data_IF_001915608596
#
_entry.id   IF_001915608596
#
_cell.length_a   1.000
_cell.length_b   1.000
_cell.length_c   1.000
_cell.angle_alpha   90.00
_cell.angle_beta   90.00
_cell.angle_gamma   90.00
#
_symmetry.space_group_name_H-M   'P 1'
#
loop_
_entity.id
_entity.type
_entity.pdbx_description
1 polymer ?
#
# COMPACT_ATOMS: atom_id res chain seq x y z
N UNK A 1 1.94 -15.62 -45.74
CA UNK A 1 1.43 -16.29 -45.25
C UNK A 1 1.93 -17.56 -45.10
N UNK A 2 3.20 -17.65 -43.56
CA UNK A 2 3.76 -18.81 -43.25
C UNK A 2 3.14 -19.71 -42.05
N UNK A 3 2.63 -20.71 -42.82
CA UNK A 3 2.02 -21.78 -42.23
C UNK A 3 2.97 -22.45 -40.61
N UNK A 4 2.92 -21.93 -39.33
CA UNK A 4 3.39 -22.28 -38.53
C UNK A 4 2.88 -23.77 -38.20
N UNK A 5 4.33 -24.39 -38.84
CA UNK A 5 4.67 -25.35 -39.19
C UNK A 5 5.02 -25.94 -38.07
N UNK A 6 3.48 -27.66 -37.69
CA UNK A 6 3.63 -28.13 -36.48
C UNK A 6 5.04 -28.80 -36.09
N UNK A 7 6.07 -27.98 -35.50
CA UNK A 7 7.28 -28.72 -34.93
C UNK A 7 7.09 -29.76 -34.24
N UNK A 8 7.26 -31.00 -34.05
CA UNK A 8 6.65 -31.68 -33.23
C UNK A 8 7.45 -31.77 -31.56
N UNK A 9 8.65 -30.96 -31.67
CA UNK A 9 9.80 -30.38 -30.69
C UNK A 9 9.10 -29.46 -29.72
N UNK A 10 8.50 -28.84 -30.37
CA UNK A 10 8.41 -27.44 -29.73
C UNK A 10 6.28 -28.13 -29.27
N UNK A 11 5.65 -28.95 -29.88
CA UNK A 11 4.22 -28.90 -29.57
C UNK A 11 4.49 -29.81 -27.99
N UNK A 12 5.83 -30.68 -28.11
CA UNK A 12 6.11 -31.92 -26.94
C UNK A 12 6.60 -30.85 -25.98
N UNK A 13 7.44 -29.59 -25.94
CA UNK A 13 7.66 -28.87 -24.91
C UNK A 13 6.42 -27.83 -24.36
N UNK A 14 5.85 -27.63 -25.47
CA UNK A 14 4.24 -26.87 -24.94
C UNK A 14 3.22 -28.08 -23.94
N UNK A 15 3.25 -29.13 -24.43
CA UNK A 15 2.28 -29.96 -23.78
C UNK A 15 3.09 -30.16 -22.33
N UNK A 16 4.53 -30.15 -21.88
CA UNK A 16 5.15 -30.51 -20.78
C UNK A 16 4.80 -29.40 -20.23
N UNK A 17 4.86 -27.97 -20.84
CA UNK A 17 4.87 -26.44 -19.64
C UNK A 17 3.32 -26.22 -19.50
N UNK A 18 2.52 -27.04 -20.37
CA UNK A 18 1.21 -27.12 -19.94
C UNK A 18 0.94 -28.05 -18.16
N UNK A 19 1.40 -29.13 -18.52
CA UNK A 19 1.59 -29.89 -17.22
C UNK A 19 1.82 -29.14 -16.06
N UNK A 20 3.03 -28.97 -15.88
CA UNK A 20 4.00 -27.71 -14.92
C UNK A 20 3.43 -26.61 -14.65
N UNK A 21 2.31 -25.83 -15.13
CA UNK A 21 1.80 -24.65 -15.16
C UNK A 21 0.19 -25.15 -14.28
N UNK A 22 -0.32 -26.22 -15.10
CA UNK A 22 -1.08 -26.56 -13.77
C UNK A 22 -1.27 -27.48 -12.70
N UNK A 23 0.29 -28.06 -12.53
CA UNK A 23 0.50 -28.54 -11.55
C UNK A 23 1.17 -26.99 -10.50
N UNK A 24 1.76 -25.85 -11.08
CA UNK A 24 1.57 -24.57 -9.90
C UNK A 24 0.86 -23.85 -9.97
N UNK A 25 -0.02 -24.10 -10.62
CA UNK A 25 -1.71 -23.72 -9.96
C UNK A 25 -2.31 -24.40 -9.33
N UNK A 26 -2.44 -25.71 -9.30
CA UNK A 26 -2.89 -26.68 -8.38
C UNK A 26 -2.03 -25.85 -6.58
N UNK A 27 -0.92 -26.05 -7.34
CA UNK A 27 -0.02 -25.95 -5.52
C UNK A 27 -0.41 -24.31 -5.21
N UNK A 28 -0.90 -23.37 -5.93
CA UNK A 28 -0.91 -22.07 -5.93
C UNK A 28 -2.32 -22.21 -5.37
N UNK A 29 -3.30 -22.70 -5.21
CA UNK A 29 -4.72 -22.93 -4.82
C UNK A 29 -4.72 -23.88 -3.43
N UNK A 30 -3.92 -24.70 -3.51
CA UNK A 30 -3.70 -24.94 -1.98
C UNK A 30 -2.65 -24.59 -0.93
N UNK A 31 -1.89 -23.63 -1.68
CA UNK A 31 -1.42 -22.57 -0.74
C UNK A 31 -1.95 -21.15 -0.02
N UNK A 32 -3.34 -20.97 -1.18
CA UNK A 32 -4.50 -19.94 -0.28
C UNK A 32 -5.33 -20.42 0.79
N UNK A 33 -5.45 -21.49 0.74
CA UNK A 33 -6.29 -22.33 1.96
C UNK A 33 -5.26 -22.27 3.18
N UNK A 34 -3.93 -21.90 3.35
CA UNK A 34 -3.39 -21.90 4.34
C UNK A 34 -2.97 -20.67 4.36
N UNK A 35 -3.73 -19.93 3.89
CA UNK A 35 -3.36 -18.05 4.08
C UNK A 35 -4.14 -18.03 6.11
N UNK A 36 -3.09 -17.46 6.91
CA UNK A 36 -3.65 -17.34 8.63
C UNK A 36 -4.63 -16.18 8.38
N UNK A 37 -4.75 -15.43 7.44
CA UNK A 37 -5.66 -14.12 7.60
C UNK A 37 -6.62 -14.03 6.52
N UNK A 38 -7.98 -13.39 6.40
CA UNK A 38 -9.37 -13.63 5.92
C UNK A 38 -9.08 -11.89 5.34
N UNK A 39 -9.51 -11.62 4.14
CA UNK A 39 -10.02 -10.57 3.72
C UNK A 39 -11.14 -9.63 4.78
N UNK A 40 -10.65 -8.16 5.23
CA UNK A 40 -11.95 -7.59 5.73
C UNK A 40 -12.97 -7.03 4.88
N UNK A 41 -13.96 -7.44 5.35
CA UNK A 41 -14.96 -6.33 4.07
C UNK A 41 -16.37 -5.54 4.62
N UNK A 42 -16.99 -4.94 4.41
CA UNK A 42 -18.03 -4.46 4.94
C UNK A 42 -19.42 -4.31 4.51
N UNK A 43 -20.43 -5.33 4.71
CA UNK A 43 -22.05 -5.74 4.75
C UNK A 43 -22.94 -5.09 5.15
N UNK A 44 -23.54 -4.20 4.22
CA UNK A 44 -24.78 -3.64 4.59
C UNK A 44 -25.79 -4.33 4.75
N UNK A 45 -26.51 -4.47 6.08
CA UNK A 45 -28.11 -5.38 6.23
C UNK A 45 -29.38 -4.28 5.67
N UNK A 46 -30.00 -5.56 5.21
CA UNK A 46 -31.51 -4.52 4.72
C UNK A 46 -31.24 -3.55 3.86
N UNK A 47 -31.90 -2.00 3.87
CA UNK A 47 -32.02 -1.08 2.96
C UNK A 47 -30.83 -0.52 3.44
N UNK A 48 -29.66 -0.20 4.57
CA UNK A 48 -28.96 0.33 4.66
C UNK A 48 -27.54 0.47 3.05
N UNK A 49 -27.27 1.58 3.32
CA UNK A 49 -26.08 1.83 2.13
C UNK A 49 -24.11 1.87 2.65
N UNK A 50 -23.81 0.88 2.35
CA UNK A 50 -22.29 0.75 2.73
C UNK A 50 -21.86 2.12 2.95
N UNK A 51 -21.73 3.43 2.12
CA UNK A 51 -21.16 4.96 1.65
C UNK A 51 -21.83 5.49 3.10
N UNK A 52 -22.78 4.60 3.94
CA UNK A 52 -23.54 5.72 5.45
C UNK A 52 -22.97 5.97 6.24
N UNK A 53 -21.81 4.32 6.59
CA UNK A 53 -21.01 4.08 7.90
C UNK A 53 -19.98 4.94 8.41
N UNK A 54 -20.36 5.44 9.27
CA UNK A 54 -19.10 6.74 9.81
C UNK A 54 -17.65 6.15 10.09
N UNK A 55 -16.53 6.68 10.29
CA UNK A 55 -15.52 6.76 11.00
C UNK A 55 -15.67 5.92 12.75
N UNK A 56 -16.50 6.19 12.99
CA UNK A 56 -16.58 6.21 14.38
C UNK A 56 -17.91 5.58 14.89
N UNK A 57 -18.96 4.82 13.56
CA UNK A 57 -19.46 4.05 13.61
C UNK A 57 -18.51 2.36 13.60
N UNK A 58 -17.80 2.21 12.40
CA UNK A 58 -16.19 1.57 12.02
C UNK A 58 -15.57 1.10 13.26
N UNK A 59 -15.01 2.28 14.36
CA UNK A 59 -14.32 1.60 15.66
C UNK A 59 -15.12 0.98 16.34
N UNK A 60 -16.37 1.13 16.29
CA UNK A 60 -16.93 0.61 17.41
C UNK A 60 -17.13 -1.55 17.41
N UNK A 61 -16.76 -1.36 16.08
CA UNK A 61 -17.02 -2.67 15.28
C UNK A 61 -15.59 -3.56 15.27
N UNK A 62 -14.64 -2.58 15.04
CA UNK A 62 -13.08 -2.68 14.66
C UNK A 62 -12.33 -3.17 15.71
N UNK A 63 -11.51 -4.73 16.12
CA UNK A 63 -10.65 -4.81 16.97
C UNK A 63 -9.77 -3.12 17.57
N UNK A 64 -9.64 -3.52 18.92
CA UNK A 64 -8.88 -2.24 19.73
C UNK A 64 -7.27 -1.71 19.04
N UNK A 65 -6.70 -2.70 18.62
CA UNK A 65 -5.88 -2.74 17.56
C UNK A 65 -5.79 -1.61 16.45
N UNK A 66 -6.75 -2.17 15.70
CA UNK A 66 -7.14 -1.24 14.79
C UNK A 66 -7.83 -0.17 14.75
N UNK A 67 -8.31 0.27 16.06
CA UNK A 67 -9.01 1.14 16.13
C UNK A 67 -8.06 2.57 16.71
N UNK A 68 -6.90 1.77 17.34
CA UNK A 68 -5.56 2.76 17.82
C UNK A 68 -4.89 3.23 16.43
N UNK A 69 -5.51 2.52 15.00
CA UNK A 69 -4.28 3.18 13.99
C UNK A 69 -5.37 4.22 13.28
N UNK A 70 -6.78 4.35 13.75
CA UNK A 70 -7.35 5.63 13.29
C UNK A 70 -7.07 6.75 13.98
N UNK A 71 -6.10 7.67 13.72
CA UNK A 71 -5.77 8.49 14.56
C UNK A 71 -5.85 9.78 13.26
N UNK A 72 -5.80 11.25 14.05
CA UNK A 72 -5.84 12.76 12.80
C UNK A 72 -4.67 13.05 13.56
N UNK A 73 -4.11 13.72 12.88
CA UNK A 73 -2.99 14.87 12.56
C UNK A 73 -3.36 16.48 12.33
N UNK A 74 -3.15 17.00 12.90
CA UNK A 74 -3.79 18.78 13.36
C UNK A 74 -2.28 19.30 13.18
N UNK A 75 -2.11 19.71 11.87
CA UNK A 75 -0.67 20.02 11.12
C UNK A 75 -1.20 21.71 10.49
N UNK A 76 0.06 22.92 10.89
CA UNK A 76 -0.23 24.33 10.14
C UNK A 76 0.38 24.66 9.00
N UNK A 77 1.12 22.95 8.33
CA UNK A 77 1.86 24.16 7.10
C UNK A 77 1.27 23.67 5.94
N UNK A 78 0.52 24.08 5.97
CA UNK A 78 -0.60 23.85 4.63
C UNK A 78 -1.01 22.14 4.35
N UNK A 79 -1.61 22.18 3.14
CA UNK A 79 -1.86 21.03 2.56
C UNK A 79 -0.74 20.09 2.77
N UNK A 80 -0.71 18.44 3.32
CA UNK A 80 0.19 17.50 3.53
C UNK A 80 0.05 16.73 1.96
N UNK A 81 1.25 16.47 1.50
CA UNK A 81 1.44 15.19 0.68
C UNK A 81 2.34 13.83 1.70
N UNK A 82 1.27 12.42 1.62
CA UNK A 82 1.83 11.55 2.44
C UNK A 82 2.62 10.19 1.49
N UNK A 83 3.30 9.30 1.92
CA UNK A 83 3.30 8.81 1.49
C UNK A 83 3.87 7.35 2.87
N UNK A 84 3.48 5.89 2.65
CA UNK A 84 4.48 4.92 3.13
C UNK A 84 5.15 4.65 2.44
N UNK A 85 6.27 3.76 3.02
CA UNK A 85 7.04 2.51 2.71
C UNK A 85 6.66 0.78 2.28
N UNK A 86 6.89 0.47 1.77
CA UNK A 86 6.27 -0.55 1.38
C UNK A 86 5.76 -1.46 2.19
N UNK A 87 6.27 -1.98 3.41
CA UNK A 87 5.89 -2.47 4.24
C UNK A 87 4.66 -2.31 5.11
N UNK A 88 4.45 -0.65 4.80
CA UNK A 88 3.56 -0.08 5.82
C UNK A 88 3.54 0.33 7.20
N UNK A 89 4.74 0.58 7.37
CA UNK A 89 5.39 0.25 8.94
C UNK A 89 5.79 2.20 9.14
N UNK A 90 6.28 2.67 8.02
CA UNK A 90 6.80 4.52 8.51
C UNK A 90 5.83 5.09 6.81
N UNK A 91 5.13 6.02 7.77
CA UNK A 91 4.89 7.58 7.41
C UNK A 91 5.63 8.55 7.30
N UNK A 92 5.78 8.86 5.73
CA UNK A 92 6.52 10.64 5.49
C UNK A 92 5.48 11.12 5.77
N UNK A 93 5.67 12.44 5.91
CA UNK A 93 4.41 13.60 5.35
C UNK A 93 4.97 14.87 5.44
N UNK A 94 4.74 15.44 4.47
CA UNK A 94 5.19 16.72 3.67
C UNK A 94 4.25 17.95 3.47
N UNK A 95 4.47 18.61 4.45
CA UNK A 95 3.68 20.16 4.09
C UNK A 95 3.69 21.19 3.04
N UNK A 96 2.95 21.40 2.30
CA UNK A 96 3.45 22.63 1.07
C UNK A 96 4.69 23.21 1.02
N UNK A 97 3.90 24.25 3.01
CA UNK A 97 4.99 25.20 3.19
C UNK A 97 6.45 24.91 3.54
N UNK A 98 6.76 23.53 3.63
CA UNK A 98 8.55 23.35 3.89
C UNK A 98 8.66 22.26 4.85
N UNK A 99 7.36 21.96 5.31
CA UNK A 99 7.71 20.82 6.48
C UNK A 99 7.75 19.44 6.36
N UNK A 100 8.43 18.83 6.92
CA UNK A 100 8.97 17.31 6.40
C UNK A 100 9.00 16.31 7.91
N UNK A 101 8.37 15.34 8.02
CA UNK A 101 8.65 14.67 8.95
C UNK A 101 8.32 12.82 8.55
N UNK A 102 9.01 12.29 9.13
CA UNK A 102 8.81 10.88 8.62
C UNK A 102 8.73 10.31 10.35
N UNK A 103 7.44 8.99 10.72
CA UNK A 103 7.47 8.91 11.76
C UNK A 103 6.51 6.83 11.80
N UNK A 104 7.16 6.40 12.69
CA UNK A 104 6.50 4.53 12.79
C UNK A 104 5.02 5.29 13.19
N UNK A 105 4.09 4.51 12.48
CA UNK A 105 2.87 5.02 12.27
C UNK A 105 1.75 4.51 13.28
N UNK A 106 2.19 3.15 13.59
CA UNK A 106 1.79 2.31 14.10
C UNK A 106 2.11 2.22 16.05
N UNK A 107 3.14 2.99 15.71
CA UNK A 107 3.92 3.15 16.83
C UNK A 107 3.72 4.35 17.61
N UNK A 108 3.57 5.56 16.53
CA UNK A 108 3.32 7.07 16.86
C UNK A 108 4.55 7.38 17.31
N UNK A 109 5.69 7.16 16.67
CA UNK A 109 6.80 7.25 16.98
C UNK A 109 7.51 8.41 15.85
N UNK A 110 7.73 9.66 16.02
CA UNK A 110 8.81 10.28 15.07
C UNK A 110 9.92 10.17 14.90
N UNK A 111 10.39 9.88 13.45
CA UNK A 111 11.49 9.81 13.59
C UNK A 111 12.63 10.28 12.85
N UNK A 112 11.63 11.45 12.06
CA UNK A 112 12.87 12.89 11.50
C UNK A 112 11.59 13.69 11.80
N UNK A 113 12.16 15.10 11.50
CA UNK A 113 11.80 16.16 11.65
C UNK A 113 12.11 17.36 11.06
N UNK A 114 11.74 17.72 10.24
CA UNK A 114 13.03 19.19 9.83
C UNK A 114 11.99 19.93 8.87
N UNK A 115 12.32 21.50 8.45
CA UNK A 115 11.75 22.36 7.73
C UNK A 115 12.61 22.85 6.99
N UNK A 116 12.23 22.71 5.39
CA UNK A 116 12.82 23.39 4.65
C UNK A 116 12.08 24.98 3.95
N UNK A 117 12.86 25.99 3.84
CA UNK A 117 12.27 26.81 3.38
C UNK A 117 12.01 27.08 1.85
N UNK A 118 11.73 25.72 1.52
CA UNK A 118 11.06 26.30 0.26
C UNK A 118 9.44 25.59 0.02
N UNK A 119 8.77 26.03 -1.19
CA UNK A 119 7.54 24.81 -1.54
C UNK A 119 7.71 23.68 -1.70
N UNK A 120 6.73 22.84 -1.24
CA UNK A 120 6.98 20.93 -1.75
C UNK A 120 6.19 20.69 -2.28
N UNK A 121 6.09 19.96 -3.39
CA UNK A 121 5.04 19.68 -4.65
C UNK A 121 4.83 18.16 -4.03
N UNK A 122 5.84 17.30 -3.64
CA UNK A 122 5.79 16.00 -2.90
C UNK A 122 6.47 14.94 -2.45
N UNK A 123 6.21 14.06 -2.08
CA UNK A 123 7.17 13.26 -0.84
C UNK A 123 7.31 11.60 -1.35
N UNK A 124 8.27 11.09 -1.84
CA UNK A 124 8.01 9.27 -1.94
C UNK A 124 9.32 8.13 -1.14
N UNK A 125 8.67 7.63 -0.76
CA UNK A 125 9.78 6.84 -0.28
C UNK A 125 11.06 6.61 -1.18
N UNK A 126 12.21 6.07 -1.42
CA UNK A 126 12.46 5.08 -2.11
C UNK A 126 12.71 3.87 -1.95
N UNK A 127 14.03 3.16 -1.58
CA UNK A 127 13.73 1.77 -1.18
C UNK A 127 13.12 1.06 -0.23
N UNK A 128 13.53 2.04 1.22
CA UNK A 128 12.96 1.84 2.35
C UNK A 128 12.76 3.15 3.13
N UNK A 129 12.85 2.41 4.27
CA UNK A 129 12.52 4.55 5.21
C UNK A 129 13.78 4.98 5.23
N UNK A 130 14.93 4.41 4.78
CA UNK A 130 16.31 5.48 5.52
C UNK A 130 16.52 6.40 4.31
N UNK A 131 15.84 6.52 3.19
CA UNK A 131 15.79 7.20 1.57
C UNK A 131 14.34 7.78 1.83
N UNK A 132 13.92 9.51 1.30
CA UNK A 132 13.43 9.82 0.26
C UNK A 132 13.36 10.79 -0.03
N UNK A 133 12.53 11.04 -1.23
CA UNK A 133 12.73 12.05 -2.72
C UNK A 133 11.95 13.20 -1.69
N UNK A 134 11.94 14.56 -1.70
CA UNK A 134 11.43 15.51 -1.72
C UNK A 134 10.93 16.52 -3.00
N UNK A 135 10.21 16.35 -3.86
CA UNK A 135 10.01 17.41 -4.81
C UNK A 135 9.60 18.94 -4.54
N UNK A 136 10.74 19.61 -4.27
CA UNK A 136 11.06 21.25 -4.05
C UNK A 136 10.90 21.90 -5.04
N UNK A 137 11.13 23.24 -5.10
CA UNK A 137 10.30 24.07 -5.98
C UNK A 137 11.23 24.02 -7.35
N UNK A 138 12.65 23.69 -7.41
CA UNK A 138 13.30 23.68 -8.61
C UNK A 138 14.13 22.57 -8.77
N UNK A 139 14.33 21.33 -7.80
CA UNK A 139 14.74 20.24 -7.90
C UNK A 139 13.96 19.44 -6.89
N UNK A 140 14.33 17.72 -7.34
CA UNK A 140 14.17 17.05 -6.38
C UNK A 140 15.28 16.51 -5.46
N UNK A 141 15.40 16.41 -4.40
CA UNK A 141 16.43 15.85 -3.46
C UNK A 141 16.09 14.64 -2.60
#
# INVERSE_FOLDING_TARGET
>A
HAEMGKDKRVQAKLRNQKVINKEIQRRLDEGQILLPEQEGYLEAEGMERTIKFSQDELKKHLPSDNVDNIFDLDLEHGPYSIDYTRNGQYLLLAGRKGHISMMDWKKKSLVTEFSVNEKIRDVQFLQDQKLFAVAQKKYTF
#
